data_IF_542553878169
#
_entry.id   IF_542553878169
#
_cell.length_a   1.000
_cell.length_b   1.000
_cell.length_c   1.000
_cell.angle_alpha   90.00
_cell.angle_beta   90.00
_cell.angle_gamma   90.00
#
_symmetry.space_group_name_H-M   'P 1'
#
loop_
_entity.id
_entity.type
_entity.pdbx_description
1 polymer ?
#
# COMPACT_ATOMS: atom_id res chain seq x y z
N UNK A 1 -8.56 14.04 -7.80
CA UNK A 1 -8.38 12.40 -8.17
C UNK A 1 -8.51 11.29 -6.50
N UNK A 2 -9.17 10.51 -6.42
CA UNK A 2 -8.76 10.07 -5.31
C UNK A 2 -7.45 9.38 -4.71
N UNK A 3 -6.79 8.88 -3.63
CA UNK A 3 -5.45 8.51 -3.92
C UNK A 3 -5.54 6.62 -4.88
N UNK A 4 -7.02 5.98 -5.12
CA UNK A 4 -6.83 4.72 -5.79
C UNK A 4 -6.78 5.14 -6.97
N UNK A 5 -6.85 6.34 -7.78
CA UNK A 5 -7.37 6.32 -9.37
C UNK A 5 -6.16 6.71 -9.47
N UNK A 6 -6.09 6.37 -10.86
CA UNK A 6 -4.86 5.67 -11.68
C UNK A 6 -4.85 6.26 -13.20
N UNK A 7 -3.82 6.61 -14.08
CA UNK A 7 -4.21 6.44 -15.22
C UNK A 7 -3.37 6.13 -16.23
N UNK A 8 -3.82 5.62 -17.30
CA UNK A 8 -2.96 5.02 -18.20
C UNK A 8 -3.27 4.99 -19.45
N UNK A 9 -2.73 5.07 -20.55
CA UNK A 9 -2.60 5.23 -21.55
C UNK A 9 -2.84 3.43 -22.62
N UNK A 10 -3.61 2.97 -23.37
CA UNK A 10 -3.34 1.90 -23.46
C UNK A 10 -3.84 1.67 -24.92
N UNK A 11 -2.97 0.91 -25.78
CA UNK A 11 -2.86 0.47 -27.21
C UNK A 11 -3.79 -0.57 -27.33
N UNK A 12 -4.69 -0.46 -28.50
CA UNK A 12 -5.55 -1.72 -28.73
C UNK A 12 -4.74 -2.88 -29.46
N UNK A 13 -5.40 -4.23 -28.85
CA UNK A 13 -4.19 -5.93 -29.09
C UNK A 13 -4.29 -5.40 -30.64
N UNK A 14 -5.05 -5.40 -31.36
CA UNK A 14 -5.01 -5.17 -32.79
C UNK A 14 -3.96 -4.31 -33.20
N UNK A 15 -2.71 -4.80 -33.88
CA UNK A 15 -1.56 -3.93 -34.09
C UNK A 15 -2.36 -2.86 -35.53
N UNK A 16 -2.72 -3.46 -36.04
CA UNK A 16 -3.23 -3.16 -37.84
C UNK A 16 -4.33 -1.86 -37.33
N UNK A 17 -4.96 -1.74 -36.37
CA UNK A 17 -5.84 -0.43 -36.18
C UNK A 17 -5.36 0.72 -35.25
N UNK A 18 -3.73 0.85 -34.86
CA UNK A 18 -2.89 2.04 -34.20
C UNK A 18 -4.11 2.59 -33.18
N UNK A 19 -5.10 2.13 -32.73
CA UNK A 19 -5.83 2.83 -31.50
C UNK A 19 -5.02 2.86 -30.62
N UNK A 20 -5.38 3.97 -29.60
CA UNK A 20 -4.72 4.48 -28.51
C UNK A 20 -6.17 5.39 -27.62
N UNK A 21 -5.97 5.15 -26.55
CA UNK A 21 -6.50 5.41 -25.55
C UNK A 21 -5.86 6.11 -24.37
N UNK A 22 -7.11 6.91 -23.32
CA UNK A 22 -6.40 7.51 -22.00
C UNK A 22 -7.29 6.21 -21.02
N UNK A 23 -6.98 5.25 -20.29
CA UNK A 23 -7.66 4.75 -19.73
C UNK A 23 -8.07 5.64 -17.53
N UNK A 24 -8.70 5.69 -17.67
CA UNK A 24 -8.70 6.12 -15.59
C UNK A 24 -9.55 5.01 -15.05
N UNK A 25 -8.76 4.88 -14.44
CA UNK A 25 -9.27 3.40 -13.39
C UNK A 25 -8.80 3.62 -11.74
N UNK A 26 -10.05 2.95 -11.20
CA UNK A 26 -10.03 2.84 -9.64
C UNK A 26 -9.90 1.90 -9.32
N UNK A 27 -8.76 1.91 -7.75
CA UNK A 27 -8.91 0.91 -7.39
C UNK A 27 -10.46 0.48 -6.53
N UNK A 28 -11.34 -0.55 -6.12
CA UNK A 28 -12.52 -1.17 -5.42
C UNK A 28 -12.24 -1.40 -4.40
N UNK A 29 -11.04 -2.41 -4.16
CA UNK A 29 -10.58 -3.65 -3.04
C UNK A 29 -8.96 -3.97 -3.14
N UNK A 30 -8.70 -4.42 -1.69
CA UNK A 30 -7.34 -5.27 -1.34
C UNK A 30 -7.52 -6.34 -1.83
N UNK A 31 -6.23 -6.66 -2.76
CA UNK A 31 -6.87 -8.48 -2.72
C UNK A 31 -5.48 -9.02 -2.28
N UNK A 32 -4.40 -8.25 -2.11
CA UNK A 32 -3.27 -8.70 -1.04
C UNK A 32 -2.66 -7.49 -0.53
N UNK A 33 -3.05 -7.00 1.20
CA UNK A 33 -2.30 -6.07 1.70
C UNK A 33 -0.85 -5.53 1.52
N UNK A 34 -0.66 -4.50 1.77
CA UNK A 34 0.76 -3.88 1.51
C UNK A 34 1.11 -3.87 3.08
N UNK A 35 2.62 -4.18 2.92
CA UNK A 35 3.50 -4.45 4.22
C UNK A 35 3.71 -3.23 4.81
N UNK A 36 3.46 -2.17 4.19
CA UNK A 36 3.59 -0.59 4.39
C UNK A 36 2.29 -0.17 3.70
N UNK A 37 1.02 -0.26 4.73
CA UNK A 37 -0.10 0.59 4.04
C UNK A 37 0.10 2.16 4.09
N UNK A 38 -0.06 2.91 3.48
CA UNK A 38 -0.36 4.47 3.43
C UNK A 38 -1.70 4.43 3.79
N UNK A 39 -1.43 5.66 4.57
CA UNK A 39 -2.77 6.00 5.56
C UNK A 39 -4.20 7.01 5.21
N UNK A 40 -3.66 7.30 3.55
CA UNK A 40 -4.57 7.61 2.82
C UNK A 40 -5.59 6.35 1.86
N UNK A 41 -5.00 5.66 2.08
CA UNK A 41 -5.59 4.18 1.15
C UNK A 41 -6.33 3.93 1.94
N UNK A 42 -7.41 3.68 1.52
CA UNK A 42 -8.38 2.66 2.88
C UNK A 42 -9.52 2.09 1.58
N UNK A 43 -9.08 0.53 1.20
CA UNK A 43 -9.79 -0.19 0.73
C UNK A 43 -10.39 -0.93 1.19
N UNK A 44 -11.66 -1.70 1.21
CA UNK A 44 -12.35 -2.67 1.62
C UNK A 44 -11.33 -3.89 1.22
N UNK A 45 -10.77 -5.20 1.92
CA UNK A 45 -10.10 -6.11 1.48
C UNK A 45 -11.19 -7.31 0.58
N UNK A 46 -10.54 -8.58 0.23
CA UNK A 46 -11.63 -8.59 -0.43
C UNK A 46 -12.02 -9.95 0.31
N UNK A 47 -13.45 -10.72 -0.33
CA UNK A 47 -14.42 -10.75 0.61
C UNK A 47 -13.46 -12.93 1.22
N UNK A 48 -12.94 -13.47 0.10
CA UNK A 48 -11.89 -14.64 0.08
C UNK A 48 -10.72 -14.71 1.06
N UNK A 49 -10.59 -13.46 1.68
CA UNK A 49 -9.51 -13.34 2.66
C UNK A 49 -9.75 -13.96 3.71
N UNK A 50 -8.94 -14.70 4.64
CA UNK A 50 -8.83 -15.17 5.74
C UNK A 50 -8.35 -14.40 6.55
N UNK A 51 -9.00 -13.40 7.29
CA UNK A 51 -8.61 -12.08 7.80
C UNK A 51 -8.31 -12.09 9.07
N UNK A 52 -8.31 -13.37 9.79
CA UNK A 52 -8.13 -13.86 11.12
C UNK A 52 -6.83 -14.63 11.14
N UNK A 53 -6.52 -15.43 10.17
CA UNK A 53 -5.38 -16.07 10.04
C UNK A 53 -4.14 -15.28 9.02
N UNK A 54 -4.22 -14.39 8.70
CA UNK A 54 -3.68 -13.01 8.26
C UNK A 54 -2.90 -12.71 9.48
N UNK A 55 -3.89 -11.85 9.95
CA UNK A 55 -3.91 -11.07 11.26
C UNK A 55 -2.86 -11.81 12.26
N UNK A 56 -3.22 -13.23 12.42
CA UNK A 56 -2.18 -14.26 13.22
C UNK A 56 -0.90 -14.17 12.77
N UNK A 57 -0.70 -14.40 11.73
CA UNK A 57 0.58 -14.53 10.80
C UNK A 57 1.03 -13.30 11.28
N UNK A 58 0.97 -12.46 10.57
CA UNK A 58 1.96 -10.87 10.98
C UNK A 58 1.99 -11.17 12.09
N UNK A 59 1.20 -11.09 12.99
CA UNK A 59 1.41 -11.21 15.38
C UNK A 59 2.34 -12.59 15.43
N UNK A 60 2.42 -13.44 14.90
CA UNK A 60 3.49 -14.54 15.43
C UNK A 60 4.95 -14.51 14.53
N UNK A 61 4.71 -13.33 13.46
CA UNK A 61 6.25 -13.54 12.72
C UNK A 61 7.08 -12.89 13.55
N UNK A 62 8.21 -13.29 13.55
CA UNK A 62 10.06 -13.05 13.65
C UNK A 62 10.08 -11.76 13.18
N UNK A 63 10.57 -10.55 14.04
CA UNK A 63 10.64 -9.36 13.18
C UNK A 63 12.11 -10.16 12.79
N UNK A 64 13.14 -9.03 11.46
CA UNK A 64 14.35 -8.51 11.28
C UNK A 64 14.42 -7.53 10.98
N UNK A 65 15.67 -7.47 11.24
CA UNK A 65 16.09 -5.90 10.87
C UNK A 65 16.14 -5.32 9.21
N UNK A 66 15.16 -4.10 9.37
CA UNK A 66 15.20 -3.37 7.91
C UNK A 66 15.57 -2.09 8.00
N UNK A 67 16.11 -1.24 7.34
CA UNK A 67 17.19 0.07 6.67
C UNK A 67 16.14 0.45 5.89
N UNK A 68 15.10 1.87 5.93
CA UNK A 68 14.57 2.16 4.82
C UNK A 68 15.35 2.90 4.29
N UNK A 69 15.61 2.66 2.71
CA UNK A 69 16.46 3.32 1.85
C UNK A 69 16.38 4.67 1.11
N UNK A 70 14.80 4.45 0.77
CA UNK A 70 14.05 5.50 0.15
C UNK A 70 13.02 6.01 0.77
N UNK A 71 12.35 5.57 2.02
CA UNK A 71 11.33 6.25 2.35
C UNK A 71 10.82 7.78 2.97
N UNK A 72 10.01 8.62 2.40
CA UNK A 72 9.74 10.23 3.14
C UNK A 72 9.02 9.78 4.09
N UNK A 73 9.79 10.17 5.34
CA UNK A 73 8.54 10.31 6.43
C UNK A 73 7.60 10.52 6.66
N UNK A 74 6.08 9.86 6.96
CA UNK A 74 4.83 10.37 6.72
C UNK A 74 4.34 10.72 8.21
N UNK A 75 3.42 11.44 8.38
CA UNK A 75 2.93 12.22 9.35
C UNK A 75 2.80 11.10 10.08
N UNK A 76 3.67 10.47 10.97
CA UNK A 76 3.74 10.22 12.27
C UNK A 76 4.74 9.31 12.85
N UNK A 77 5.47 9.42 12.06
CA UNK A 77 6.85 9.11 12.43
C UNK A 77 7.84 9.68 13.13
N UNK A 78 7.75 11.01 13.25
CA UNK A 78 8.61 12.13 14.15
C UNK A 78 7.84 12.30 15.14
N UNK A 79 6.83 11.22 16.16
CA UNK A 79 6.44 11.58 17.45
C UNK A 79 6.44 10.17 17.94
N UNK A 80 7.10 8.86 17.81
CA UNK A 80 7.63 8.40 19.12
C UNK A 80 8.18 8.76 20.54
N UNK A 81 7.51 8.46 21.78
CA UNK A 81 7.75 9.33 22.70
C UNK A 81 9.72 8.76 23.28
N UNK A 82 10.23 9.72 23.39
CA UNK A 82 11.51 9.18 23.97
C UNK A 82 11.50 7.98 24.89
N UNK A 83 12.08 7.22 24.38
CA UNK A 83 12.24 6.16 26.12
C UNK A 83 13.41 6.69 26.43
N UNK A 84 12.64 6.58 27.90
CA UNK A 84 13.33 6.36 28.87
C UNK A 84 14.95 6.29 29.15
N UNK A 85 15.51 7.62 28.97
CA UNK A 85 17.09 8.02 29.36
C UNK A 85 17.67 9.19 28.98
N UNK A 86 17.18 10.30 29.72
CA UNK A 86 17.74 12.31 29.57
C UNK A 86 18.89 11.95 30.66
N UNK A 87 19.82 12.25 30.31
CA UNK A 87 20.65 12.48 31.65
C UNK A 87 20.46 14.01 31.87
N UNK A 88 21.01 13.37 33.54
CA UNK A 88 20.64 14.55 34.69
C UNK A 88 21.13 16.03 34.63
#
# INVERSE_FOLDING_TARGET
>A
MTATVSQHYVMCSNFECGHTWRATTEADMTISPSATPAASVHLPLASHMRRDVLAQQIRSGTTAEHTPLMTPPETRDLFAPAGVDGPS
#
